data_IF_896880783542
#
_entry.id   IF_896880783542
#
_cell.length_a   1.000
_cell.length_b   1.000
_cell.length_c   1.000
_cell.angle_alpha   90.00
_cell.angle_beta   90.00
_cell.angle_gamma   90.00
#
_symmetry.space_group_name_H-M   'P 1'
#
loop_
_entity.id
_entity.type
_entity.pdbx_description
1 polymer ?
#
# COMPACT_ATOMS: atom_id res chain seq x y z
N UNK A 1 -14.78 54.52 23.20
CA UNK A 1 -15.18 53.47 21.78
C UNK A 1 -14.06 52.99 20.98
N UNK A 2 -13.04 52.01 21.20
CA UNK A 2 -12.26 51.75 20.25
C UNK A 2 -11.12 50.72 21.05
N UNK A 3 -11.63 49.41 21.41
CA UNK A 3 -11.15 48.06 22.01
C UNK A 3 -11.79 47.13 21.55
N UNK A 4 -12.45 46.39 20.71
CA UNK A 4 -13.36 45.49 20.55
C UNK A 4 -12.79 44.42 19.51
N UNK A 5 -12.37 45.17 18.69
CA UNK A 5 -12.37 45.03 16.64
C UNK A 5 -10.99 43.98 16.56
N UNK A 6 -9.68 44.09 17.61
CA UNK A 6 -8.80 43.85 17.47
C UNK A 6 -8.45 42.30 17.78
N UNK A 7 -9.43 41.83 18.43
CA UNK A 7 -9.02 40.48 18.90
C UNK A 7 -10.05 39.63 18.17
N UNK A 8 -11.04 40.07 17.44
CA UNK A 8 -11.89 38.97 17.11
C UNK A 8 -10.93 38.31 15.42
N UNK A 9 -10.00 39.14 15.08
CA UNK A 9 -9.50 38.73 13.52
C UNK A 9 -8.25 38.06 14.55
N UNK A 10 -7.78 38.02 15.57
CA UNK A 10 -6.90 36.84 16.10
C UNK A 10 -7.49 35.34 16.09
N UNK A 11 -8.39 35.02 16.36
CA UNK A 11 -9.29 33.99 16.42
C UNK A 11 -9.05 33.10 14.89
N UNK A 12 -9.66 34.01 14.14
CA UNK A 12 -9.60 33.42 12.62
C UNK A 12 -8.80 32.94 11.65
N UNK A 13 -7.44 32.68 12.27
CA UNK A 13 -6.07 32.06 11.58
C UNK A 13 -6.08 30.88 12.33
N UNK A 14 -6.23 30.57 13.88
CA UNK A 14 -5.91 29.07 14.18
C UNK A 14 -7.24 28.23 13.47
N UNK A 15 -7.86 28.41 13.11
CA UNK A 15 -9.11 27.46 12.56
C UNK A 15 -8.53 26.67 10.90
N UNK A 16 -7.57 27.31 10.61
CA UNK A 16 -6.51 26.78 8.99
C UNK A 16 -5.47 25.64 9.32
N UNK A 17 -5.45 25.55 10.79
CA UNK A 17 -4.03 24.96 11.16
C UNK A 17 -4.14 23.30 11.37
N UNK A 18 -5.01 22.91 11.02
CA UNK A 18 -5.25 21.36 11.43
C UNK A 18 -6.15 20.76 10.16
N UNK A 19 -5.60 20.54 9.09
CA UNK A 19 -5.79 19.15 8.95
C UNK A 19 -4.92 18.11 9.49
N UNK A 20 -5.49 17.69 10.29
CA UNK A 20 -5.06 16.40 10.75
C UNK A 20 -5.37 15.27 9.85
N UNK A 21 -4.81 15.47 9.17
CA UNK A 21 -4.12 14.41 8.06
C UNK A 21 -3.96 12.73 8.70
N UNK A 22 -5.83 12.56 8.64
CA UNK A 22 -5.62 11.16 8.89
C UNK A 22 -4.55 10.20 8.14
N UNK A 23 -3.07 10.30 8.17
CA UNK A 23 -2.20 9.43 7.48
C UNK A 23 -2.36 7.91 7.10
N UNK A 24 -3.15 7.77 5.91
CA UNK A 24 -4.04 6.54 5.32
C UNK A 24 -2.31 5.67 5.61
N UNK A 25 -2.66 4.36 6.12
CA UNK A 25 -1.54 3.87 6.54
C UNK A 25 -1.59 2.45 5.36
N UNK A 26 -0.68 2.00 4.87
CA UNK A 26 -0.45 0.55 4.09
C UNK A 26 0.24 -0.71 4.55
N UNK A 27 0.16 -1.90 3.81
CA UNK A 27 0.68 -2.81 4.65
C UNK A 27 0.91 -3.89 3.31
N UNK A 28 1.62 -4.48 3.02
CA UNK A 28 1.98 -5.38 2.43
C UNK A 28 2.41 -6.92 3.06
N UNK A 29 1.63 -8.02 3.04
CA UNK A 29 2.04 -9.39 3.75
C UNK A 29 1.88 -10.28 2.28
N UNK A 30 3.11 -11.35 2.71
CA UNK A 30 3.36 -12.28 1.96
C UNK A 30 3.51 -13.89 2.48
N UNK A 31 2.25 -14.48 1.94
CA UNK A 31 2.49 -16.01 2.18
C UNK A 31 3.51 -16.94 1.48
N UNK A 32 4.47 -17.00 1.93
CA UNK A 32 6.00 -17.76 1.21
C UNK A 32 5.27 -19.21 0.90
N UNK A 33 4.80 -20.01 1.58
CA UNK A 33 4.16 -21.27 1.24
C UNK A 33 2.84 -21.35 -0.10
N UNK A 34 2.54 -20.53 -0.57
CA UNK A 34 1.70 -20.70 -1.53
C UNK A 34 1.69 -19.18 -2.88
N UNK A 35 2.76 -18.53 -2.20
CA UNK A 35 2.91 -17.62 -3.35
C UNK A 35 2.00 -16.47 -3.07
N UNK A 36 1.19 -16.05 -2.28
CA UNK A 36 -0.05 -15.48 -1.75
C UNK A 36 0.09 -14.02 -0.84
N UNK A 37 -0.52 -12.86 -1.18
CA UNK A 37 0.45 -12.06 -0.69
C UNK A 37 -1.50 -11.25 -0.10
N UNK A 38 -1.36 -10.69 1.21
CA UNK A 38 -2.17 -10.04 1.59
C UNK A 38 -1.76 -7.90 1.60
N UNK A 39 -2.75 -7.55 1.19
CA UNK A 39 -2.63 -5.78 1.07
C UNK A 39 -3.92 -4.63 2.36
N UNK A 40 -3.41 -3.94 2.54
CA UNK A 40 -4.24 -3.10 3.41
C UNK A 40 -3.50 -1.32 2.97
N UNK A 41 -4.49 -0.58 2.66
CA UNK A 41 -4.37 0.75 2.71
C UNK A 41 -5.65 1.05 3.29
N UNK A 42 -5.11 2.41 3.26
CA UNK A 42 -6.62 3.69 4.13
C UNK A 42 -6.24 3.07 5.53
N UNK A 43 -5.78 2.55 6.28
CA UNK A 43 -5.52 2.03 7.48
C UNK A 43 -5.28 3.50 8.58
N UNK A 44 -6.16 3.18 10.18
CA UNK A 44 -6.07 4.08 10.68
C UNK A 44 -4.71 4.01 11.28
N UNK A 45 -3.86 3.18 11.30
CA UNK A 45 -2.48 2.81 11.81
C UNK A 45 -1.82 1.50 11.34
N UNK A 46 -0.73 1.69 11.79
CA UNK A 46 0.52 0.99 10.89
C UNK A 46 0.25 -0.46 11.40
N UNK A 47 -0.23 -1.03 12.74
CA UNK A 47 -0.24 -1.69 13.64
C UNK A 47 -1.58 -2.64 12.68
N UNK A 48 -2.73 -1.54 12.41
CA UNK A 48 -3.95 -2.16 11.85
C UNK A 48 -4.15 -2.48 10.59
N UNK A 49 -2.75 -1.85 9.74
CA UNK A 49 -2.76 -2.18 8.37
C UNK A 49 -2.12 -3.39 7.85
N UNK A 50 -0.92 -3.67 9.16
CA UNK A 50 -0.11 -4.80 9.01
C UNK A 50 -0.84 -6.23 9.45
N UNK A 51 -1.56 -5.50 10.77
CA UNK A 51 -2.79 -7.20 11.66
C UNK A 51 -4.14 -7.57 9.89
N UNK A 52 -4.35 -6.57 8.91
CA UNK A 52 -5.52 -6.67 8.09
C UNK A 52 -4.18 -7.34 6.74
N UNK A 53 -3.23 -7.03 6.31
CA UNK A 53 -2.61 -6.97 5.21
C UNK A 53 -2.08 -9.22 5.75
N UNK A 54 -2.10 -9.24 7.02
CA UNK A 54 -1.73 -10.43 7.23
C UNK A 54 -2.96 -11.64 7.50
N UNK A 55 -3.95 -10.96 8.14
CA UNK A 55 -5.20 -11.67 7.80
C UNK A 55 -5.84 -11.61 6.36
N UNK A 56 -5.46 -10.85 5.65
CA UNK A 56 -6.16 -10.87 4.07
C UNK A 56 -5.06 -12.43 3.53
N UNK A 57 -3.98 -12.08 3.26
CA UNK A 57 -2.87 -13.19 3.22
C UNK A 57 -3.81 -14.56 3.89
N UNK A 58 -3.57 -14.80 4.93
CA UNK A 58 -4.79 -16.34 5.46
C UNK A 58 -6.27 -16.22 4.82
N UNK A 59 -6.75 -15.39 4.55
CA UNK A 59 -7.98 -15.59 4.09
C UNK A 59 -7.97 -16.14 2.36
N UNK A 60 -7.33 -15.57 1.80
CA UNK A 60 -7.01 -15.99 0.90
C UNK A 60 -6.12 -17.84 0.36
N UNK A 61 -5.68 -18.10 1.67
CA UNK A 61 -5.00 -19.88 1.62
C UNK A 61 -3.62 -19.27 1.71
N UNK A 62 -3.33 -18.48 2.37
CA UNK A 62 -1.45 -18.45 2.41
C UNK A 62 -1.27 -18.63 3.89
N UNK A 63 -0.02 -19.56 4.21
CA UNK A 63 0.06 -20.28 5.29
C UNK A 63 1.49 -19.59 5.57
N UNK A 64 1.70 -18.91 7.09
CA UNK A 64 3.22 -18.48 7.75
C UNK A 64 3.18 -16.98 6.54
N UNK A 65 2.06 -15.91 7.14
CA UNK A 65 2.35 -14.81 6.45
C UNK A 65 3.53 -13.75 6.81
N UNK A 66 4.10 -13.19 6.39
CA UNK A 66 4.93 -12.18 6.55
C UNK A 66 4.83 -10.92 6.25
N UNK A 67 4.89 -9.47 6.81
CA UNK A 67 4.86 -8.23 6.77
C UNK A 67 5.87 -8.38 5.23
N UNK A 68 6.11 -7.81 4.17
CA UNK A 68 6.97 -7.55 3.43
C UNK A 68 7.42 -5.82 3.71
N UNK A 69 6.48 -4.80 3.32
CA UNK A 69 6.55 -3.90 4.01
C UNK A 69 5.54 -2.74 4.47
N UNK A 70 5.76 -1.93 5.26
CA UNK A 70 4.62 -0.88 5.19
C UNK A 70 5.25 0.62 5.50
N UNK A 71 3.97 1.12 5.21
CA UNK A 71 4.06 2.90 5.24
C UNK A 71 2.92 3.70 6.22
N UNK A 72 3.39 4.35 6.75
CA UNK A 72 2.46 5.54 7.26
C UNK A 72 2.22 6.53 6.93
N UNK A 73 2.77 6.58 5.38
CA UNK A 73 2.27 7.89 4.91
C UNK A 73 1.47 7.11 3.71
N UNK A 74 0.21 8.09 3.10
CA UNK A 74 -0.41 8.16 1.99
C UNK A 74 0.10 7.85 0.64
N UNK A 75 -0.51 7.77 -0.18
CA UNK A 75 0.11 7.92 -1.45
C UNK A 75 -0.11 6.66 -2.20
N UNK A 76 0.37 6.53 -3.57
CA UNK A 76 0.20 5.02 -4.49
C UNK A 76 1.18 4.28 -4.50
N UNK A 77 0.69 3.19 -4.35
CA UNK A 77 1.27 1.90 -4.43
C UNK A 77 1.37 1.10 -5.30
N UNK A 78 2.14 0.04 -5.71
CA UNK A 78 1.75 -0.66 -5.99
C UNK A 78 3.24 -2.13 -5.49
N UNK A 79 2.26 -3.37 -6.38
CA UNK A 79 3.46 -4.67 -6.25
C UNK A 79 3.15 -5.31 -7.61
N UNK A 80 4.57 -5.61 -7.63
CA UNK A 80 4.91 -6.35 -8.94
C UNK A 80 5.78 -7.42 -8.58
N UNK A 81 5.48 -8.74 -9.52
CA UNK A 81 6.15 -9.96 -9.56
C UNK A 81 6.82 -10.12 -10.29
N UNK A 82 7.71 -11.04 -10.57
CA UNK A 82 8.64 -11.34 -11.07
C UNK A 82 9.33 -12.86 -11.10
N UNK A 83 9.55 -13.83 -12.00
CA UNK A 83 10.53 -15.01 -12.39
C UNK A 83 11.57 -15.19 -13.12
N UNK A 84 12.11 -16.07 -12.95
CA UNK A 84 13.42 -16.35 -13.88
C UNK A 84 13.56 -17.28 -14.21
N UNK A 85 12.96 -17.39 -15.64
CA UNK A 85 12.84 -18.75 -16.51
C UNK A 85 12.25 -19.58 -16.08
N UNK A 86 12.42 -20.58 -16.00
CA UNK A 86 11.69 -21.56 -15.42
C UNK A 86 11.67 -22.20 -14.01
N UNK A 87 12.89 -21.20 -13.32
CA UNK A 87 12.55 -21.50 -12.24
C UNK A 87 11.69 -21.26 -11.41
N UNK A 88 11.39 -21.80 -10.01
CA UNK A 88 10.24 -21.55 -9.23
C UNK A 88 10.32 -20.54 -8.34
N UNK A 89 11.50 -19.74 -8.08
CA UNK A 89 11.93 -18.62 -7.77
C UNK A 89 10.69 -17.56 -8.21
N UNK A 90 10.17 -16.60 -6.88
CA UNK A 90 9.23 -15.74 -7.34
C UNK A 90 9.81 -14.65 -6.65
N UNK A 91 10.39 -13.43 -7.36
CA UNK A 91 10.53 -11.77 -7.17
C UNK A 91 9.52 -11.22 -6.60
N UNK A 92 9.09 -10.20 -5.15
CA UNK A 92 7.97 -9.74 -5.01
C UNK A 92 8.74 -8.43 -4.82
N UNK A 93 8.46 -7.35 -5.78
CA UNK A 93 8.36 -5.99 -5.63
C UNK A 93 7.77 -4.68 -4.78
N UNK A 94 7.47 -4.18 -4.06
CA UNK A 94 6.63 -3.27 -3.57
C UNK A 94 7.36 -1.80 -3.38
N UNK A 95 6.09 -1.04 -3.82
CA UNK A 95 6.56 0.15 -3.60
C UNK A 95 5.07 1.14 -2.95
N UNK A 96 5.51 1.50 -1.94
CA UNK A 96 4.53 2.41 -0.76
C UNK A 96 4.65 4.32 -1.34
N UNK A 97 3.78 4.71 -0.97
CA UNK A 97 3.47 6.17 -0.44
C UNK A 97 4.27 7.12 -1.52
N UNK A 98 4.17 6.58 -2.82
CA UNK A 98 4.44 7.61 -3.91
C UNK A 98 3.78 8.43 -4.66
N UNK A 99 4.39 9.76 -4.99
CA UNK A 99 3.03 10.72 -5.27
C UNK A 99 2.37 10.38 -6.45
N UNK A 100 3.07 9.45 -7.46
CA UNK A 100 2.16 9.07 -8.70
C UNK A 100 2.23 7.42 -8.60
N UNK A 101 1.03 7.45 -9.52
CA UNK A 101 0.75 5.70 -9.96
C UNK A 101 2.11 5.13 -10.58
N UNK A 102 2.34 6.13 -11.50
CA UNK A 102 3.29 5.15 -12.54
C UNK A 102 4.47 5.74 -11.79
N UNK A 103 5.25 6.07 -10.71
CA UNK A 103 6.19 5.94 -9.84
C UNK A 103 6.30 4.90 -9.00
N UNK A 104 4.86 4.52 -8.58
CA UNK A 104 4.94 3.45 -7.85
C UNK A 104 5.56 1.89 -8.47
N UNK A 105 4.49 2.14 -9.77
CA UNK A 105 4.56 0.78 -10.65
C UNK A 105 6.13 0.88 -11.18
N UNK A 106 6.59 1.87 -12.01
CA UNK A 106 8.18 1.92 -11.89
C UNK A 106 9.06 1.40 -10.78
N UNK A 107 8.95 2.06 -9.86
CA UNK A 107 9.02 1.41 -8.38
C UNK A 107 9.45 -0.40 -8.23
N UNK A 108 8.34 -0.97 -7.86
CA UNK A 108 7.86 -1.80 -7.52
C UNK A 108 8.35 -2.89 -9.49
N UNK A 109 8.34 -2.85 -9.98
CA UNK A 109 9.13 -3.18 -11.27
C UNK A 109 10.51 -3.36 -11.52
N UNK A 110 10.94 -1.85 -11.47
CA UNK A 110 12.19 -1.93 -11.22
C UNK A 110 13.19 -2.67 -10.29
N UNK A 111 12.16 -2.85 -8.80
CA UNK A 111 12.90 -3.83 -7.82
C UNK A 111 13.20 -5.41 -8.21
N UNK A 112 12.00 -5.83 -8.80
CA UNK A 112 11.93 -7.27 -9.24
C UNK A 112 13.06 -7.42 -10.81
N UNK A 113 13.11 -6.07 -11.38
CA UNK A 113 14.01 -6.47 -12.59
C UNK A 113 15.46 -6.35 -11.99
N UNK A 114 15.86 -5.30 -11.20
CA UNK A 114 17.30 -5.30 -10.23
C UNK A 114 17.18 -7.06 -9.75
N UNK A 115 17.08 -7.15 -9.07
CA UNK A 115 16.78 -9.08 -8.86
C UNK A 115 17.22 -9.97 -10.21
N UNK A 116 17.26 -9.83 -11.14
CA UNK A 116 17.26 -10.32 -12.33
C UNK A 116 16.19 -11.30 -12.93
N UNK A 117 14.87 -11.18 -13.05
CA UNK A 117 13.43 -11.39 -13.01
C UNK A 117 13.64 -11.12 -14.40
N UNK A 118 13.04 -12.20 -15.42
CA UNK A 118 13.01 -11.85 -16.97
C UNK A 118 11.85 -12.18 -17.42
N UNK A 119 10.37 -12.58 -16.34
CA UNK A 119 9.19 -12.40 -16.51
C UNK A 119 8.72 -11.54 -15.59
N UNK A 120 8.55 -10.44 -15.83
CA UNK A 120 8.19 -9.55 -14.93
C UNK A 120 6.38 -9.09 -15.32
N UNK A 121 5.66 -8.98 -14.15
CA UNK A 121 4.27 -8.26 -14.20
C UNK A 121 3.58 -7.66 -13.40
N UNK A 122 3.11 -6.51 -13.38
CA UNK A 122 3.04 -5.51 -12.58
C UNK A 122 1.07 -6.17 -12.57
N UNK A 123 1.31 -6.84 -10.60
CA UNK A 123 0.32 -7.36 -10.59
C UNK A 123 -1.01 -6.42 -9.78
N UNK A 124 -0.67 -5.50 -8.94
CA UNK A 124 -1.76 -4.55 -8.54
C UNK A 124 -1.12 -2.99 -8.19
N UNK A 125 -1.80 -1.96 -8.52
CA UNK A 125 -2.08 -0.75 -8.20
C UNK A 125 -2.90 0.01 -7.45
N UNK A 126 -2.47 0.52 -6.09
CA UNK A 126 -3.55 1.12 -5.76
C UNK A 126 -3.12 2.79 -5.42
N UNK A 127 -4.26 3.18 -4.69
CA UNK A 127 -4.32 4.75 -3.90
C UNK A 127 -4.51 4.66 -2.57
N UNK A 128 -4.15 5.12 -1.84
CA UNK A 128 -3.54 4.60 -0.48
C UNK A 128 -3.96 6.26 0.48
N UNK A 129 -5.32 6.87 0.21
CA UNK A 129 -5.73 8.12 0.45
C UNK A 129 -6.91 8.70 1.52
N UNK A 130 -6.95 7.08 2.41
CA UNK A 130 -7.53 6.80 3.99
C UNK A 130 -8.52 6.81 3.74
N UNK A 131 -9.61 6.73 2.61
CA UNK A 131 -10.69 6.78 1.97
C UNK A 131 -11.50 5.39 1.48
N UNK A 132 -10.66 4.58 0.85
CA UNK A 132 -11.32 3.50 -0.11
C UNK A 132 -10.44 2.51 0.13
N UNK A 133 -11.07 1.38 1.44
CA UNK A 133 -10.71 -0.07 1.12
C UNK A 133 -11.69 -0.46 -0.74
N UNK A 134 -10.65 -0.41 -1.55
CA UNK A 134 -10.86 -0.97 -3.39
C UNK A 134 -11.45 -3.02 -2.20
N UNK A 135 -12.17 -3.66 -2.49
CA UNK A 135 -12.29 -4.87 -2.39
C UNK A 135 -12.20 -5.36 -3.82
N UNK A 136 -11.13 -6.33 -3.45
CA UNK A 136 -10.95 -6.58 -5.11
C UNK A 136 -11.51 -8.02 -5.70
N UNK A 137 -12.05 -8.36 -6.24
CA UNK A 137 -12.68 -9.73 -7.10
C UNK A 137 -11.55 -10.12 -7.83
N UNK A 138 -10.59 -11.30 -7.64
CA UNK A 138 -9.62 -11.84 -7.98
C UNK A 138 -10.15 -12.60 -8.78
N UNK A 139 -10.94 -13.25 -9.38
CA UNK A 139 -11.35 -13.91 -10.52
C UNK A 139 -9.84 -14.59 -10.89
N UNK A 140 -9.67 -15.67 -10.27
CA UNK A 140 -8.29 -16.81 -10.49
C UNK A 140 -7.81 -16.80 -12.08
N UNK A 141 -6.88 -16.97 -11.80
CA UNK A 141 -6.54 -16.55 -13.12
C UNK A 141 -6.75 -18.48 -13.03
N UNK A 142 -7.36 -19.01 -14.10
CA UNK A 142 -7.39 -20.39 -14.62
C UNK A 142 -6.43 -20.99 -14.61
N UNK A 143 -6.61 -22.00 -14.00
CA UNK A 143 -5.61 -22.90 -13.32
C UNK A 143 -6.03 -23.90 -14.77
N UNK A 144 -4.70 -23.77 -15.98
CA UNK A 144 -4.71 -24.30 -16.70
C UNK A 144 -4.56 -25.99 -16.57
#
# INVERSE_FOLDING_TARGET
MKSSALILTFLSVILFALPSALRAQSAVAFCYSTNIYGFTYGSVSADTAKADALSRCKLYGGVKPLIVTSSSKGGYGAIAMGRIGVSNKVFVGVSLSQPTREKAEADAMKYVKDQGATEIRLFNSFLDDGKNSVEFDLKEPAQK
#
